data_IF_176122565335
#
_entry.id   IF_176122565335
#
_cell.length_a   1.000
_cell.length_b   1.000
_cell.length_c   1.000
_cell.angle_alpha   90.00
_cell.angle_beta   90.00
_cell.angle_gamma   90.00
#
_symmetry.space_group_name_H-M   'P 1'
#
loop_
_entity.id
_entity.type
_entity.pdbx_description
1 polymer ?
#
# COMPACT_ATOMS: atom_id res chain seq x y z
N UNK A 1 6.81 18.13 -11.15
CA UNK A 1 6.31 16.74 -10.93
C UNK A 1 7.08 16.48 -9.04
N UNK A 2 6.40 16.78 -8.20
CA UNK A 2 6.55 16.98 -6.68
C UNK A 2 7.48 15.58 -6.12
N UNK A 3 8.15 15.33 -6.17
CA UNK A 3 8.69 14.20 -5.33
C UNK A 3 8.55 13.87 -3.87
N UNK A 4 7.40 13.48 -4.05
CA UNK A 4 7.00 13.34 -2.60
C UNK A 4 5.80 12.43 -2.64
N UNK A 5 5.23 12.47 -1.11
CA UNK A 5 3.57 11.28 -1.32
C UNK A 5 2.57 12.58 -1.18
N UNK A 6 1.75 12.15 -1.71
CA UNK A 6 0.42 13.08 -1.88
C UNK A 6 -0.77 12.54 -1.33
N UNK A 7 -1.37 12.84 0.30
CA UNK A 7 -2.46 11.84 0.58
C UNK A 7 -3.58 12.90 -0.16
N UNK A 8 -4.06 13.58 -0.92
CA UNK A 8 -5.12 14.48 -1.48
C UNK A 8 -4.87 13.66 -2.74
N UNK A 9 -3.94 13.82 -3.87
CA UNK A 9 -4.11 12.79 -4.56
C UNK A 9 -4.54 11.48 -4.61
N UNK A 10 -3.92 10.50 -3.49
CA UNK A 10 -4.38 9.45 -3.04
C UNK A 10 -6.21 9.12 -3.23
N UNK A 11 -6.74 10.35 -1.80
CA UNK A 11 -8.40 10.50 -1.86
C UNK A 11 -9.07 10.40 -3.00
N UNK A 12 -8.18 11.76 -4.23
CA UNK A 12 -8.94 11.70 -5.18
C UNK A 12 -9.12 10.97 -5.99
N UNK A 13 -8.07 10.23 -6.30
CA UNK A 13 -8.48 8.67 -7.30
C UNK A 13 -8.72 7.69 -6.50
N UNK A 14 -8.98 7.59 -5.42
CA UNK A 14 -9.65 6.63 -4.95
C UNK A 14 -11.35 7.01 -4.70
N UNK A 15 -11.58 8.30 -4.79
CA UNK A 15 -13.13 8.91 -4.99
C UNK A 15 -13.42 8.88 -6.28
N UNK A 16 -12.45 8.59 -7.76
CA UNK A 16 -13.05 8.46 -8.94
C UNK A 16 -13.22 7.20 -9.18
N UNK A 17 -12.01 5.84 -8.20
CA UNK A 17 -12.60 5.02 -8.56
C UNK A 17 -14.24 4.74 -8.55
N UNK A 18 -14.15 4.89 -7.05
CA UNK A 18 -15.69 4.73 -5.90
C UNK A 18 -16.72 5.22 -7.07
N UNK A 19 -16.44 6.35 -7.44
CA UNK A 19 -18.09 6.94 -8.03
C UNK A 19 -18.00 6.70 -9.81
N UNK A 20 -16.89 6.21 -10.77
CA UNK A 20 -16.69 6.14 -11.72
C UNK A 20 -16.11 4.84 -11.95
N UNK A 21 -16.04 4.17 -11.67
CA UNK A 21 -14.82 3.10 -11.61
C UNK A 21 -13.61 3.12 -12.31
N UNK A 22 -12.67 4.30 -12.45
CA UNK A 22 -11.73 4.62 -12.41
C UNK A 22 -10.74 3.49 -11.96
N UNK A 23 -9.64 3.28 -13.55
CA UNK A 23 -8.89 1.61 -12.92
C UNK A 23 -9.36 0.42 -12.81
N UNK A 24 -11.22 -0.08 -12.36
CA UNK A 24 -11.52 -0.78 -12.33
C UNK A 24 -11.55 -1.64 -13.34
N UNK A 25 -10.97 -2.97 -13.06
CA UNK A 25 -11.36 -4.16 -13.72
C UNK A 25 -12.46 -4.51 -14.49
N UNK A 26 -13.85 -4.07 -13.80
CA UNK A 26 -14.87 -4.41 -14.42
C UNK A 26 -15.85 -2.75 -15.22
N UNK A 27 -14.88 -1.61 -14.82
CA UNK A 27 -15.74 -0.22 -15.89
C UNK A 27 -16.32 0.27 -14.52
N UNK A 28 -16.82 -0.53 -13.55
CA UNK A 28 -17.12 -0.05 -12.02
C UNK A 28 -16.77 -0.38 -10.44
N UNK A 29 -16.83 0.66 -9.53
CA UNK A 29 -16.87 0.32 -8.52
C UNK A 29 -17.34 -1.06 -7.92
N UNK A 30 -16.47 -2.04 -7.35
CA UNK A 30 -17.05 -3.13 -6.77
C UNK A 30 -16.32 -3.44 -5.97
N UNK A 31 -16.77 -4.57 -4.61
CA UNK A 31 -15.98 -4.73 -3.63
C UNK A 31 -15.58 -4.08 -2.28
N UNK A 32 -15.90 -2.94 -2.46
CA UNK A 32 -14.91 -1.56 -2.01
C UNK A 32 -15.59 -1.83 -0.52
N UNK A 33 -14.63 -1.98 0.41
CA UNK A 33 -14.94 -2.13 2.24
C UNK A 33 -15.95 -0.96 2.97
N UNK A 34 -15.81 -1.11 3.78
CA UNK A 34 -17.05 -0.59 4.85
C UNK A 34 -15.90 1.02 5.21
N UNK A 35 -15.04 0.72 5.71
CA UNK A 35 -13.79 1.68 6.33
C UNK A 35 -13.98 2.41 4.78
N UNK A 36 -13.07 1.94 4.17
CA UNK A 36 -12.77 2.86 2.93
C UNK A 36 -14.00 4.08 2.04
N UNK A 37 -15.46 2.91 2.18
CA UNK A 37 -16.06 3.46 1.48
C UNK A 37 -16.72 5.09 2.64
N UNK A 38 -16.80 4.78 3.97
CA UNK A 38 -17.27 5.92 4.95
C UNK A 38 -16.14 7.10 5.24
N UNK A 39 -14.71 6.78 4.59
CA UNK A 39 -13.77 7.25 4.62
C UNK A 39 -13.81 8.43 3.13
N UNK A 40 -14.32 7.83 2.07
CA UNK A 40 -14.68 8.47 1.30
C UNK A 40 -15.91 9.51 0.90
N UNK A 41 -16.82 9.14 1.27
CA UNK A 41 -18.27 9.98 1.91
C UNK A 41 -17.82 11.43 3.15
N UNK A 42 -16.73 10.80 4.15
CA UNK A 42 -16.24 12.11 4.41
C UNK A 42 -15.41 12.87 3.79
N UNK A 43 -14.48 12.83 2.98
CA UNK A 43 -13.40 12.92 1.96
C UNK A 43 -14.57 14.24 0.93
N UNK A 44 -15.62 13.09 0.65
CA UNK A 44 -16.48 13.79 -0.42
C UNK A 44 -17.19 15.33 -0.16
N UNK A 45 -17.60 14.85 1.33
CA UNK A 45 -17.93 15.85 2.31
C UNK A 45 -17.43 17.15 2.44
N UNK A 46 -16.38 17.12 2.85
CA UNK A 46 -15.34 18.06 3.39
C UNK A 46 -14.98 19.17 1.95
N UNK A 47 -14.89 18.27 1.02
CA UNK A 47 -14.49 18.62 -0.80
C UNK A 47 -15.31 19.49 -0.85
N UNK A 48 -16.69 19.01 -0.54
CA UNK A 48 -17.93 20.12 -1.25
C UNK A 48 -18.00 21.54 0.07
N UNK A 49 -17.95 20.78 1.42
CA UNK A 49 -17.74 22.49 2.13
C UNK A 49 -16.63 22.93 1.95
N UNK A 50 -15.03 22.68 1.66
CA UNK A 50 -14.02 23.38 1.31
C UNK A 50 -14.29 24.13 0.28
N UNK A 51 -15.12 24.02 -1.10
CA UNK A 51 -15.50 24.25 -2.40
C UNK A 51 -16.32 25.78 -2.38
N UNK A 52 -16.69 25.48 -1.59
CA UNK A 52 -17.95 25.88 -1.40
C UNK A 52 -17.57 27.67 -0.26
N UNK A 53 -16.80 27.58 0.77
CA UNK A 53 -15.80 27.97 1.75
C UNK A 53 -15.17 28.96 0.63
N UNK A 54 -14.15 28.42 -0.04
CA UNK A 54 -12.98 29.09 -1.10
C UNK A 54 -13.53 29.68 -2.33
N UNK A 55 -14.77 29.27 -2.60
CA UNK A 55 -15.46 29.85 -3.82
C UNK A 55 -14.76 29.00 -5.45
N UNK A 56 -14.32 27.91 -5.29
CA UNK A 56 -14.06 27.11 -5.80
C UNK A 56 -14.81 26.03 -6.52
N UNK A 57 -14.17 25.59 -8.02
CA UNK A 57 -15.18 24.16 -8.32
C UNK A 57 -14.85 23.04 -8.41
N UNK A 58 -15.24 22.10 -8.02
CA UNK A 58 -14.93 20.22 -7.46
C UNK A 58 -14.00 19.82 -8.46
N UNK A 59 -14.22 20.56 -9.72
CA UNK A 59 -13.28 20.12 -11.39
C UNK A 59 -11.64 20.93 -11.01
N UNK A 60 -11.64 21.48 -10.14
CA UNK A 60 -10.68 22.47 -9.64
C UNK A 60 -9.90 21.75 -8.77
N UNK A 61 -11.13 21.46 -7.64
CA UNK A 61 -10.21 20.36 -6.46
C UNK A 61 -9.44 18.95 -7.02
N UNK A 62 -10.49 18.64 -8.02
CA UNK A 62 -9.94 17.13 -8.53
C UNK A 62 -8.66 17.36 -9.38
N UNK A 63 -8.42 18.27 -10.09
CA UNK A 63 -7.39 18.56 -11.20
C UNK A 63 -6.36 19.16 -10.47
N UNK A 64 -6.05 19.34 -9.23
CA UNK A 64 -4.73 19.56 -8.41
C UNK A 64 -4.22 21.01 -9.18
N UNK A 65 -4.78 21.99 -9.94
CA UNK A 65 -5.13 23.23 -10.50
C UNK A 65 -4.13 24.55 -9.37
N UNK A 66 -4.63 23.74 -8.53
CA UNK A 66 -4.50 25.11 -7.13
C UNK A 66 -4.00 24.48 -5.89
N UNK A 67 -2.59 24.25 -6.42
CA UNK A 67 -2.03 23.48 -4.90
C UNK A 67 -1.94 24.24 -3.34
N UNK A 68 -1.99 25.98 -3.23
CA UNK A 68 -1.30 26.45 -2.06
C UNK A 68 -2.80 26.22 -1.25
N UNK A 69 -3.69 26.62 -1.78
CA UNK A 69 -5.38 26.68 -1.02
C UNK A 69 -5.55 25.17 -0.03
N UNK A 70 -4.99 23.98 -0.97
CA UNK A 70 -4.82 22.48 -0.28
C UNK A 70 -4.10 22.22 1.62
N UNK A 71 -3.24 23.06 1.25
CA UNK A 71 -2.26 23.19 2.46
C UNK A 71 -3.30 23.44 3.89
N UNK A 72 -4.61 24.16 3.58
CA UNK A 72 -5.39 23.98 4.41
C UNK A 72 -6.77 23.17 4.66
N UNK A 73 -6.71 22.01 3.84
CA UNK A 73 -7.32 20.99 3.81
C UNK A 73 -7.12 20.31 4.63
N UNK A 74 -8.29 19.50 5.48
CA UNK A 74 -8.20 19.08 6.34
C UNK A 74 -8.13 16.95 6.02
N UNK A 75 -6.81 16.49 5.42
CA UNK A 75 -7.03 15.26 4.69
C UNK A 75 -7.32 13.69 5.97
N UNK A 76 -7.29 14.09 7.24
CA UNK A 76 -7.47 13.06 7.79
C UNK A 76 -9.07 12.64 8.31
N UNK A 77 -9.54 11.59 6.91
CA UNK A 77 -10.66 11.10 7.10
C UNK A 77 -10.95 10.03 7.50
N UNK A 78 -9.68 9.15 8.30
CA UNK A 78 -9.62 7.72 8.63
C UNK A 78 -10.28 7.27 9.32
N UNK A 79 -10.54 5.97 9.51
CA UNK A 79 -11.61 5.54 10.48
C UNK A 79 -10.62 4.72 11.55
N UNK A 80 -11.13 5.41 12.64
CA UNK A 80 -10.43 4.66 13.88
C UNK A 80 -10.46 3.11 14.44
N UNK A 81 -11.27 2.60 14.45
CA UNK A 81 -11.93 1.46 14.69
C UNK A 81 -11.89 0.31 13.47
N UNK A 82 -10.98 0.74 12.44
CA UNK A 82 -10.97 0.18 11.35
C UNK A 82 -10.13 -0.69 11.71
N UNK A 83 -10.69 -1.92 11.54
CA UNK A 83 -9.39 -3.52 11.80
C UNK A 83 -9.45 -4.29 10.34
N UNK A 84 -10.01 -3.90 9.30
CA UNK A 84 -9.70 -4.52 8.02
C UNK A 84 -8.16 -4.60 7.55
N UNK A 85 -7.82 -5.55 6.49
CA UNK A 85 -6.74 -5.44 6.56
C UNK A 85 -6.68 -4.98 4.66
N UNK A 86 -7.08 -3.80 4.31
CA UNK A 86 -7.71 -2.77 2.91
C UNK A 86 -6.38 -2.02 3.21
N UNK A 87 -5.47 -1.92 4.16
CA UNK A 87 -4.48 -0.86 3.82
C UNK A 87 -3.37 -1.72 3.74
N UNK A 88 -3.08 -2.78 3.72
CA UNK A 88 -1.96 -3.86 3.32
C UNK A 88 -2.26 -4.37 2.40
N UNK A 89 -3.58 -4.62 1.44
CA UNK A 89 -3.43 -5.09 0.50
C UNK A 89 -3.18 -4.43 -1.13
N UNK A 90 -2.31 -3.25 -0.68
CA UNK A 90 -2.91 -2.42 -1.51
C UNK A 90 -1.38 -1.37 -1.76
N UNK A 91 -0.16 -2.05 -0.93
CA UNK A 91 0.80 -1.07 -0.08
C UNK A 91 1.96 -1.08 -1.53
N UNK A 92 2.28 -1.90 -1.88
CA UNK A 92 3.93 -2.00 -2.98
C UNK A 92 4.05 -0.78 -4.03
N UNK A 93 3.05 0.23 -4.21
CA UNK A 93 3.41 1.22 -5.31
C UNK A 93 4.10 2.22 -4.26
N UNK A 94 4.38 2.01 -3.04
CA UNK A 94 5.08 3.36 -2.37
C UNK A 94 6.30 2.85 -1.87
N UNK A 95 6.76 1.28 -1.47
CA UNK A 95 7.73 0.89 -1.00
C UNK A 95 8.83 0.86 -2.64
N UNK A 96 7.96 0.12 -3.59
CA UNK A 96 8.63 0.43 -4.71
C UNK A 96 9.04 1.78 -5.32
N UNK A 97 8.06 2.75 -5.17
CA UNK A 97 9.15 4.30 -5.80
C UNK A 97 10.18 4.36 -4.93
N UNK A 98 9.71 4.60 -3.55
CA UNK A 98 10.97 5.22 -2.31
C UNK A 98 11.76 3.93 -1.73
N UNK A 99 11.77 3.21 -2.48
CA UNK A 99 13.15 2.17 -2.10
C UNK A 99 14.68 2.57 -1.73
N UNK A 100 14.94 3.56 -2.43
CA UNK A 100 16.32 4.29 -2.00
C UNK A 100 16.36 5.00 -1.11
N UNK A 101 15.43 5.44 -0.40
CA UNK A 101 15.11 6.07 1.08
C UNK A 101 14.49 5.24 1.75
N UNK A 102 14.37 3.73 2.81
CA UNK A 102 13.99 3.30 3.16
C UNK A 102 12.76 4.16 4.64
N UNK A 103 13.81 5.06 4.63
CA UNK A 103 13.13 5.47 6.03
C UNK A 103 11.55 6.32 5.24
N UNK A 104 11.56 7.05 4.56
CA UNK A 104 10.45 7.85 3.43
C UNK A 104 9.64 6.71 3.22
N UNK A 105 9.99 5.20 2.39
CA UNK A 105 9.40 3.98 2.13
C UNK A 105 8.69 3.68 3.21
N UNK A 106 8.95 3.54 4.45
CA UNK A 106 8.54 3.22 5.49
C UNK A 106 6.98 3.56 5.94
N UNK A 107 7.43 5.35 5.95
CA UNK A 107 6.93 6.25 6.76
C UNK A 107 5.34 6.37 5.84
N UNK A 108 6.07 6.48 4.71
CA UNK A 108 4.80 6.53 3.56
C UNK A 108 3.68 5.39 3.57
N UNK A 109 4.75 4.23 3.83
CA UNK A 109 3.97 2.98 4.02
C UNK A 109 3.23 2.93 4.77
N UNK A 110 2.99 3.76 6.13
CA UNK A 110 1.52 3.67 6.92
C UNK A 110 1.08 4.91 7.00
N UNK A 111 1.78 6.04 6.47
CA UNK A 111 0.85 7.24 5.95
C UNK A 111 0.12 7.21 5.26
N UNK A 112 0.06 6.39 3.76
CA UNK A 112 -0.98 6.15 2.64
C UNK A 112 -1.98 4.78 3.56
N UNK A 113 -2.07 4.42 4.39
CA UNK A 113 -2.98 3.72 5.02
C UNK A 113 -3.67 4.24 6.24
N UNK A 114 -3.19 4.97 6.91
CA UNK A 114 -3.39 5.90 7.72
C UNK A 114 -4.71 7.11 7.37
N UNK A 115 -4.90 7.65 5.72
CA UNK A 115 -5.86 8.43 5.14
C UNK A 115 -7.20 7.95 5.72
N UNK A 116 -7.30 6.62 5.77
CA UNK A 116 -8.47 5.30 5.45
C UNK A 116 -8.85 5.27 6.64
N UNK A 117 -7.54 4.53 7.55
CA UNK A 117 -7.44 3.29 8.64
C UNK A 117 -6.70 4.12 9.41
N UNK A 118 -7.15 5.18 10.27
CA UNK A 118 -6.56 6.14 11.42
C UNK A 118 -6.49 4.79 12.34
N UNK A 119 -6.33 3.64 12.35
CA UNK A 119 -5.65 3.03 13.40
C UNK A 119 -4.08 2.20 13.59
N UNK A 120 -4.06 2.39 14.82
CA UNK A 120 -2.24 2.35 14.81
C UNK A 120 -1.48 1.22 14.75
N UNK A 121 -2.53 0.06 14.61
CA UNK A 121 -1.57 -1.40 14.42
C UNK A 121 -1.75 -1.71 13.05
N UNK A 122 -2.81 -0.66 12.26
CA UNK A 122 -2.73 -0.74 10.43
C UNK A 122 -1.78 -0.03 10.04
N UNK A 123 -1.59 0.95 10.57
CA UNK A 123 -0.34 1.84 9.96
C UNK A 123 0.89 1.47 10.63
N UNK A 124 1.08 0.57 11.35
CA UNK A 124 2.64 -0.21 12.00
C UNK A 124 3.07 -1.12 11.31
N UNK A 125 1.81 -2.17 10.92
CA UNK A 125 1.72 -2.90 9.95
C UNK A 125 2.20 -2.87 8.66
N UNK A 126 1.51 -1.88 8.09
CA UNK A 126 1.95 -0.99 6.74
C UNK A 126 3.41 -1.08 6.80
N UNK A 127 4.11 -0.29 7.96
CA UNK A 127 5.09 0.29 7.98
C UNK A 127 6.07 -0.72 8.14
N UNK A 128 5.70 -2.02 8.33
CA UNK A 128 6.61 -3.24 8.72
C UNK A 128 6.07 -4.16 7.10
N UNK A 129 5.59 -3.59 6.61
CA UNK A 129 4.81 -4.51 5.57
C UNK A 129 5.92 -3.96 4.12
N UNK A 130 6.03 -2.43 4.18
CA UNK A 130 6.69 -1.47 3.47
C UNK A 130 8.30 -1.73 3.45
N UNK A 131 9.13 -1.79 4.64
CA UNK A 131 10.07 -2.45 4.84
C UNK A 131 10.65 -3.80 4.29
N UNK A 132 9.77 -4.72 4.49
CA UNK A 132 9.89 -6.29 3.97
C UNK A 132 9.85 -5.74 2.13
N UNK A 133 8.98 -4.97 1.86
CA UNK A 133 9.24 -4.80 0.25
C UNK A 133 10.40 -3.92 0.12
N UNK A 134 10.78 -3.20 0.84
CA UNK A 134 11.57 -2.31 0.66
C UNK A 134 12.78 -3.20 0.89
N UNK A 135 13.37 -4.04 1.41
CA UNK A 135 14.24 -5.03 1.87
C UNK A 135 14.44 -6.35 0.74
N UNK A 136 13.07 -6.45 -0.10
CA UNK A 136 12.86 -7.44 -0.70
C UNK A 136 13.50 -7.10 -2.24
N UNK A 137 13.29 -5.64 -2.14
CA UNK A 137 13.64 -5.03 -3.95
C UNK A 137 15.34 -4.88 -3.57
N UNK A 138 15.50 -4.76 -2.58
CA UNK A 138 17.47 -4.80 -2.22
C UNK A 138 18.32 -5.80 -2.30
N UNK A 139 17.72 -6.89 -2.21
CA UNK A 139 17.55 -8.38 -2.64
C UNK A 139 18.52 -9.06 -1.68
N UNK A 140 17.81 -8.73 -0.07
CA UNK A 140 17.72 -9.07 0.95
C UNK A 140 17.01 -10.98 0.90
N UNK A 141 17.64 -11.45 1.54
CA UNK A 141 17.49 -13.22 1.69
C UNK A 141 16.33 -13.47 2.30
N UNK A 142 15.24 -14.14 1.96
CA UNK A 142 14.30 -14.98 2.49
C UNK A 142 14.34 -15.27 3.70
N UNK A 143 15.58 -15.78 4.15
CA UNK A 143 16.22 -16.35 5.91
C UNK A 143 16.00 -14.77 6.64
N UNK A 144 16.89 -13.50 5.93
CA UNK A 144 17.14 -12.07 6.45
C UNK A 144 15.60 -11.63 7.01
N UNK A 145 14.18 -11.52 5.63
CA UNK A 145 13.10 -11.57 5.59
C UNK A 145 12.48 -11.72 6.77
N UNK A 146 12.83 -13.05 6.73
CA UNK A 146 11.63 -13.96 7.80
C UNK A 146 12.44 -13.94 9.13
N UNK A 147 13.63 -13.50 9.77
CA UNK A 147 14.07 -13.10 10.70
C UNK A 147 13.46 -12.63 11.55
N UNK A 148 13.05 -12.87 13.35
CA UNK A 148 12.42 -12.45 14.23
C UNK A 148 12.49 -11.42 14.76
N UNK A 149 14.04 -11.26 14.36
CA UNK A 149 14.88 -9.42 14.90
C UNK A 149 14.90 -8.94 13.55
N UNK A 150 14.21 -9.24 12.70
CA UNK A 150 14.40 -8.03 11.61
C UNK A 150 13.96 -6.32 11.69
N UNK A 151 12.80 -6.88 12.50
CA UNK A 151 12.66 -5.28 13.11
C UNK A 151 13.80 -4.55 13.68
N UNK A 152 13.96 -5.18 14.39
CA UNK A 152 15.44 -4.82 15.47
C UNK A 152 16.26 -4.15 14.14
N UNK A 153 16.59 -5.19 13.65
CA UNK A 153 17.73 -4.89 13.32
C UNK A 153 17.92 -4.12 11.65
N UNK A 154 16.76 -3.55 11.55
CA UNK A 154 16.05 -2.71 10.78
C UNK A 154 15.51 -1.11 11.42
N UNK A 155 15.73 -1.06 12.85
CA UNK A 155 14.98 -0.09 13.55
C UNK A 155 14.92 1.33 12.96
N UNK A 156 16.48 1.50 12.31
CA UNK A 156 16.65 3.24 11.69
C UNK A 156 16.05 3.13 10.70
N UNK A 157 15.07 2.29 10.22
CA UNK A 157 13.90 2.40 9.18
C UNK A 157 12.64 2.68 9.70
N UNK A 158 12.14 3.05 10.83
CA UNK A 158 11.41 3.18 11.59
C UNK A 158 11.23 4.51 11.84
N UNK A 159 12.42 5.38 12.35
CA UNK A 159 12.74 6.44 13.02
C UNK A 159 11.81 5.87 14.46
N UNK A 160 11.76 7.42 14.82
CA UNK A 160 11.27 7.09 16.45
C UNK A 160 10.10 6.56 17.03
N UNK A 161 9.07 6.27 15.83
CA UNK A 161 8.02 5.48 16.59
C UNK A 161 8.05 4.46 16.37
N UNK A 162 7.91 3.43 17.56
CA UNK A 162 8.18 2.29 17.89
C UNK A 162 6.91 1.07 17.32
N UNK A 163 6.58 0.14 16.86
CA UNK A 163 5.65 -0.26 16.33
C UNK A 163 4.82 -0.57 17.79
N UNK A 164 3.28 -0.79 17.51
CA UNK A 164 2.69 -1.34 18.44
C UNK A 164 2.56 -2.58 19.05
N UNK A 165 2.52 -2.55 20.17
CA UNK A 165 2.78 -4.68 20.77
C UNK A 165 2.26 -5.45 19.96
N UNK A 166 0.81 -5.65 19.51
CA UNK A 166 0.23 -6.46 18.98
C UNK A 166 1.21 -6.48 17.25
N UNK A 167 1.90 -5.94 16.80
CA UNK A 167 2.34 -5.74 15.33
C UNK A 167 3.94 -6.34 15.79
N UNK A 168 4.43 -5.94 16.86
CA UNK A 168 6.05 -6.36 17.08
C UNK A 168 5.73 -7.93 17.90
N UNK A 169 5.10 -8.17 17.96
CA UNK A 169 4.38 -10.06 18.52
C UNK A 169 4.37 -10.93 16.86
N UNK A 170 3.89 -10.73 15.66
CA UNK A 170 3.69 -10.59 14.62
C UNK A 170 5.01 -10.55 13.74
N UNK A 171 5.97 -9.54 14.47
CA UNK A 171 7.17 -9.17 13.32
C UNK A 171 7.96 -10.52 13.83
N UNK A 172 8.06 -10.70 15.24
CA UNK A 172 8.83 -11.80 16.37
C UNK A 172 8.55 -12.76 15.65
N UNK A 173 7.44 -13.62 14.92
CA UNK A 173 7.31 -15.03 14.18
C UNK A 173 5.76 -15.70 15.28
N UNK A 174 5.27 -14.90 15.59
CA UNK A 174 4.03 -15.22 16.30
C UNK A 174 2.96 -15.95 15.09
N UNK A 175 3.18 -15.84 13.96
CA UNK A 175 2.50 -16.22 12.87
C UNK A 175 3.02 -17.86 12.36
N UNK A 176 4.06 -18.10 12.90
CA UNK A 176 4.84 -19.61 12.42
C UNK A 176 4.09 -20.43 13.54
N UNK A 177 3.86 -20.06 14.35
CA UNK A 177 2.90 -21.08 15.21
C UNK A 177 1.94 -21.55 14.77
N UNK A 178 1.53 -23.25 15.70
CA UNK A 178 0.18 -24.27 15.26
C UNK A 178 -0.69 -23.16 14.49
N UNK A 179 -1.06 -23.71 13.23
CA UNK A 179 -2.10 -23.13 12.19
C UNK A 179 -1.60 -21.75 11.33
N UNK A 180 -0.63 -21.04 11.79
CA UNK A 180 0.20 -20.13 11.40
C UNK A 180 0.36 -20.63 9.42
N UNK A 181 1.20 -20.05 8.85
CA UNK A 181 1.11 -19.56 7.76
C UNK A 181 2.17 -21.03 7.51
N UNK A 182 1.83 -21.58 5.79
CA UNK A 182 2.54 -22.68 5.14
C UNK A 182 4.09 -21.90 4.51
N UNK A 183 5.07 -22.88 4.75
CA UNK A 183 5.89 -22.55 3.85
C UNK A 183 5.36 -22.80 2.10
N UNK A 184 5.90 -21.75 1.50
CA UNK A 184 5.36 -21.17 0.10
C UNK A 184 6.51 -22.35 -0.93
N UNK A 185 7.15 -23.51 -0.38
CA UNK A 185 7.88 -24.43 -1.07
C UNK A 185 8.99 -23.26 -1.54
N UNK A 186 9.01 -22.43 -1.79
CA UNK A 186 10.00 -21.51 -2.26
C UNK A 186 10.00 -21.16 -3.78
N UNK A 187 8.75 -21.45 -3.85
CA UNK A 187 8.30 -20.89 -5.28
C UNK A 187 6.94 -19.63 -4.95
N UNK A 188 6.61 -18.89 -6.13
CA UNK A 188 5.41 -18.10 -6.08
C UNK A 188 4.33 -18.82 -6.54
N UNK A 189 4.16 -19.97 -6.83
CA UNK A 189 2.78 -20.73 -7.34
C UNK A 189 2.23 -21.32 -5.83
N UNK A 190 3.50 -22.12 -5.41
CA UNK A 190 2.99 -22.46 -4.19
C UNK A 190 2.32 -21.98 -2.87
N UNK A 191 3.26 -20.81 -2.61
CA UNK A 191 3.02 -19.36 -1.80
C UNK A 191 1.43 -18.75 -2.21
N UNK A 192 0.74 -18.76 -3.21
CA UNK A 192 -0.38 -18.21 -3.76
C UNK A 192 -1.35 -19.28 -3.46
N UNK A 193 -0.98 -20.48 -4.02
CA UNK A 193 -1.95 -21.18 -3.75
C UNK A 193 -1.94 -22.15 -2.17
N UNK A 194 -1.13 -21.63 -1.11
CA UNK A 194 -0.75 -22.17 -0.15
C UNK A 194 -1.86 -20.65 0.46
N UNK A 195 -1.87 -19.78 0.52
CA UNK A 195 -2.34 -18.62 0.63
C UNK A 195 -4.19 -18.42 0.50
N UNK A 196 -4.23 -18.78 -1.43
CA UNK A 196 -5.86 -19.27 -1.40
C UNK A 196 -6.38 -20.33 -0.33
N UNK A 197 -5.68 -21.74 -0.38
CA UNK A 197 -6.48 -22.39 0.20
C UNK A 197 -6.29 -22.49 1.93
N UNK A 198 -6.37 -21.04 2.56
CA UNK A 198 -6.47 -21.56 4.09
C UNK A 198 -8.11 -20.81 3.74
N UNK A 199 -8.89 -20.37 3.04
CA UNK A 199 -10.34 -19.89 2.85
C UNK A 199 -10.04 -18.56 3.90
N UNK A 200 -11.87 -17.98 4.11
CA UNK A 200 -11.74 -16.99 4.60
C UNK A 200 -11.61 -15.73 3.56
N UNK A 201 -11.00 -14.75 3.59
CA UNK A 201 -10.13 -13.59 2.98
C UNK A 201 -9.54 -13.65 1.84
N UNK A 202 -9.51 -14.62 1.52
CA UNK A 202 -8.46 -15.29 -0.03
C UNK A 202 -8.28 -14.17 -0.49
N UNK A 203 -8.90 -13.43 -1.44
CA UNK A 203 -8.30 -12.35 -2.32
C UNK A 203 -7.31 -11.39 -2.22
N UNK A 204 -7.87 -11.23 -0.41
CA UNK A 204 -6.78 -10.21 0.36
C UNK A 204 -5.51 -11.06 0.45
N UNK A 205 -5.02 -12.02 1.18
CA UNK A 205 -4.29 -13.14 1.83
C UNK A 205 -3.35 -12.70 0.61
N UNK A 206 -4.17 -13.35 -0.99
CA UNK A 206 -3.22 -13.77 -2.03
C UNK A 206 -3.18 -12.14 -2.76
N UNK A 207 -3.26 -11.34 -2.47
CA UNK A 207 -2.92 -10.30 -2.93
C UNK A 207 -1.84 -9.43 -1.33
N UNK A 208 -1.88 -9.54 -0.50
CA UNK A 208 -0.69 -9.34 0.30
C UNK A 208 0.73 -10.34 -0.25
N UNK A 209 0.23 -11.72 0.03
CA UNK A 209 1.55 -12.41 -0.45
C UNK A 209 2.15 -12.02 -1.49
N UNK A 210 1.08 -11.73 -2.36
CA UNK A 210 1.50 -11.62 -4.22
C UNK A 210 2.56 -10.42 -4.19
N UNK A 211 2.53 -9.58 -3.19
CA UNK A 211 3.21 -8.14 -3.17
C UNK A 211 4.53 -8.29 -3.02
N UNK A 212 4.63 -9.33 -1.87
CA UNK A 212 6.20 -9.41 -1.53
C UNK A 212 6.69 -10.41 -2.15
N UNK A 213 6.14 -11.90 -2.81
CA UNK A 213 6.90 -12.62 -3.22
C UNK A 213 7.02 -12.22 -4.56
N UNK A 214 5.94 -11.55 -5.30
CA UNK A 214 6.50 -10.93 -6.76
C UNK A 214 7.98 -10.21 -6.80
N UNK A 215 7.83 -9.58 -5.69
CA UNK A 215 9.24 -8.81 -5.16
C UNK A 215 10.24 -9.25 -5.48
N UNK A 216 10.22 -10.51 -4.42
CA UNK A 216 11.52 -11.63 -4.11
C UNK A 216 11.97 -12.05 -5.06
N UNK A 217 10.60 -12.87 -5.50
CA UNK A 217 10.88 -14.71 -6.97
C UNK A 217 11.20 -13.63 -8.18
N UNK A 218 10.77 -12.19 -8.43
CA UNK A 218 10.55 -11.35 -9.14
C UNK A 218 9.59 -11.98 -10.67
N UNK A 219 9.13 -10.89 -11.46
CA UNK A 219 8.60 -10.99 -12.32
C UNK A 219 8.10 -12.35 -13.39
N UNK A 220 9.66 -12.98 -13.72
CA UNK A 220 9.71 -13.94 -14.60
C UNK A 220 9.28 -15.62 -14.06
N UNK A 221 9.35 -15.63 -12.67
CA UNK A 221 8.95 -16.84 -11.58
C UNK A 221 7.17 -17.19 -12.00
N UNK A 222 6.38 -15.92 -11.99
CA UNK A 222 5.38 -15.51 -12.05
C UNK A 222 4.66 -16.64 -13.53
N UNK A 223 4.07 -17.02 -13.15
CA UNK A 223 3.32 -18.68 -13.55
C UNK A 223 2.64 -17.79 -14.94
N UNK A 224 2.90 -17.92 -16.14
CA UNK A 224 2.57 -17.37 -17.28
C UNK A 224 1.21 -17.75 -17.40
N UNK A 225 0.91 -18.69 -17.32
CA UNK A 225 -0.64 -19.34 -17.70
C UNK A 225 -1.83 -18.32 -16.51
N UNK A 226 -0.97 -17.54 -15.48
CA UNK A 226 -1.90 -16.97 -14.50
C UNK A 226 -1.87 -15.27 -15.03
N UNK A 227 -0.63 -14.84 -15.33
CA UNK A 227 -0.42 -13.60 -15.89
C UNK A 227 -1.00 -13.28 -17.29
N UNK A 228 -1.00 -14.10 -18.16
CA UNK A 228 -1.69 -13.82 -19.51
C UNK A 228 -3.32 -13.85 -19.19
N UNK A 229 -4.01 -14.19 -18.00
CA UNK A 229 -5.19 -13.74 -17.91
C UNK A 229 -5.50 -12.37 -16.93
N UNK A 230 -4.74 -11.91 -16.87
CA UNK A 230 -4.90 -10.67 -15.38
C UNK A 230 -5.02 -9.32 -16.42
N UNK A 231 -6.49 -8.93 -16.60
CA UNK A 231 -7.01 -7.64 -16.86
C UNK A 231 -5.90 -6.63 -16.75
N UNK A 232 -6.04 -5.34 -18.03
CA UNK A 232 -4.51 -4.54 -18.36
C UNK A 232 -3.79 -4.84 -17.89
N UNK A 233 -2.54 -6.40 -17.87
CA UNK A 233 -1.50 -6.87 -18.23
C UNK A 233 -0.36 -5.87 -18.14
N UNK A 234 -0.12 -5.46 -19.93
CA UNK A 234 0.14 -4.61 -19.81
C UNK A 234 0.14 -3.29 -19.64
N UNK A 235 -0.62 -2.92 -19.18
CA UNK A 235 -0.91 -1.13 -18.74
C UNK A 235 -0.11 -1.30 -17.15
N UNK A 236 -0.28 -2.67 -16.41
CA UNK A 236 0.13 -2.63 -15.29
C UNK A 236 1.92 -3.05 -14.82
N UNK A 237 2.16 -3.75 -16.34
CA UNK A 237 3.72 -3.62 -16.17
C UNK A 237 4.54 -2.17 -16.67
N UNK A 238 3.56 -1.41 -17.50
CA UNK A 238 4.35 -0.28 -17.96
C UNK A 238 3.69 0.86 -16.46
N UNK A 239 2.94 0.89 -16.17
CA UNK A 239 3.27 1.53 -14.63
C UNK A 239 4.38 0.89 -14.01
N UNK A 240 4.53 -0.49 -13.44
CA UNK A 240 5.68 -0.72 -12.68
C UNK A 240 6.84 -0.64 -13.32
N UNK A 241 7.34 -0.48 -14.60
CA UNK A 241 8.78 0.16 -15.31
C UNK A 241 8.15 1.71 -14.98
N UNK A 242 7.13 2.44 -15.13
CA UNK A 242 7.25 3.70 -14.69
C UNK A 242 7.36 4.40 -13.34
N UNK A 243 7.03 3.45 -12.17
CA UNK A 243 7.22 3.66 -11.05
C UNK A 243 8.95 3.64 -10.96
N UNK A 244 9.79 2.74 -11.28
CA UNK A 244 10.95 2.43 -11.23
C UNK A 244 11.84 3.33 -11.53
N UNK A 245 11.32 4.57 -12.67
CA UNK A 245 12.10 5.49 -13.53
C UNK A 245 11.77 6.37 -12.65
N UNK A 246 10.49 6.60 -11.73
CA UNK A 246 10.41 7.84 -11.42
C UNK A 246 11.54 7.58 -9.63
N UNK A 247 10.89 6.83 -9.39
CA UNK A 247 11.74 6.42 -8.20
C UNK A 247 13.82 6.63 -8.51
N UNK A 248 14.42 6.56 -9.45
CA UNK A 248 15.50 7.25 -10.10
C UNK A 248 15.71 8.49 -10.06
N UNK A 249 14.96 8.96 -10.50
CA UNK A 249 14.37 10.26 -11.04
C UNK A 249 14.51 11.57 -9.96
N UNK A 250 13.63 10.42 -8.62
CA UNK A 250 12.88 11.34 -7.47
C UNK A 250 14.14 11.17 -6.28
N UNK A 251 15.21 10.21 -6.43
CA UNK A 251 16.59 9.85 -5.60
C UNK A 251 17.61 11.01 -5.56
N UNK A 252 17.61 11.20 -7.39
CA UNK A 252 18.86 12.22 -7.65
C UNK A 252 18.20 13.63 -7.02
N UNK A 253 16.60 14.19 -7.62
CA UNK A 253 16.41 15.29 -7.21
C UNK A 253 16.30 16.00 -5.82
N UNK A 254 16.73 14.73 -4.82
CA UNK A 254 16.72 14.94 -3.22
C UNK A 254 18.14 14.73 -2.66
N UNK A 255 18.60 15.07 -3.24
CA UNK A 255 20.37 14.69 -3.26
C UNK A 255 21.25 16.01 -3.10
#
# INVERSE_FOLDING_TARGET
MRCGFDPYDQLVRYKCWHKNGYMSSTGKCFAIGSSTRQCLNVFEQRQRDFAQGNKISLEDLDSFNKLEILNSFDINCGINDATDNEGLMRRASVPLLFHQDPKKAVEYSGRSAKIIHANQNIYDACRYYGALIVAAIQGMAKTELLDPDFYKKQEDWFGSELLQENVRKITEGSYKRKNGYQDDENTFEEGVLAAVNRGDNTDTRAAIYGQLSSTYYGYKELPSRWVEHVYAVKFITCMDKWIAYQSERCFHSNQ
#
